data_IF_587658577590
#
_entry.id   IF_587658577590
#
_cell.length_a   1.000
_cell.length_b   1.000
_cell.length_c   1.000
_cell.angle_alpha   90.00
_cell.angle_beta   90.00
_cell.angle_gamma   90.00
#
_symmetry.space_group_name_H-M   'P 1'
#
loop_
_entity.id
_entity.type
_entity.pdbx_description
1 polymer ?
#
# COMPACT_ATOMS: atom_id res chain seq x y z
N UNK A 1 11.57 -2.02 -10.11
CA UNK A 1 11.69 -0.63 -10.64
C UNK A 1 11.31 0.71 -9.78
N UNK A 2 11.51 0.20 -8.17
CA UNK A 2 11.69 1.59 -7.38
C UNK A 2 12.79 2.17 -7.19
N UNK A 3 14.22 1.60 -7.31
CA UNK A 3 15.35 1.73 -7.30
C UNK A 3 15.61 2.47 -8.87
N UNK A 4 14.47 2.26 -9.91
CA UNK A 4 14.79 3.26 -10.92
C UNK A 4 14.14 4.15 -11.62
N UNK A 5 13.33 4.56 -10.40
CA UNK A 5 12.40 5.56 -10.82
C UNK A 5 13.16 7.12 -10.20
N UNK A 6 13.14 7.70 -11.06
CA UNK A 6 13.92 9.08 -11.22
C UNK A 6 13.41 10.21 -10.36
N UNK A 7 12.45 10.38 -9.69
CA UNK A 7 11.45 11.25 -9.07
C UNK A 7 11.25 10.58 -7.65
N UNK A 8 10.45 11.37 -6.82
CA UNK A 8 10.25 11.02 -5.23
C UNK A 8 8.80 10.70 -6.02
N UNK A 9 7.76 11.58 -6.89
CA UNK A 9 6.11 11.11 -6.96
C UNK A 9 6.07 9.77 -7.68
N UNK A 10 6.70 9.53 -8.77
CA UNK A 10 6.97 8.37 -9.70
C UNK A 10 7.44 6.78 -8.50
N UNK A 11 8.11 7.34 -7.28
CA UNK A 11 8.78 6.07 -6.74
C UNK A 11 7.35 5.83 -5.99
N UNK A 12 6.71 6.78 -5.25
CA UNK A 12 5.86 6.57 -3.96
C UNK A 12 3.96 6.02 -5.36
N UNK A 13 4.18 6.98 -6.26
CA UNK A 13 3.11 6.40 -7.06
C UNK A 13 3.15 5.00 -7.34
N UNK A 14 4.37 4.40 -7.99
CA UNK A 14 4.94 2.68 -8.51
C UNK A 14 4.66 2.34 -6.74
N UNK A 15 4.87 2.70 -5.70
CA UNK A 15 4.73 1.87 -4.16
C UNK A 15 3.38 1.81 -4.22
N UNK A 16 2.55 3.26 -3.87
CA UNK A 16 1.53 2.57 -3.70
C UNK A 16 0.57 1.92 -4.52
N UNK A 17 0.76 1.71 -5.80
CA UNK A 17 0.15 1.44 -6.84
C UNK A 17 0.32 -0.49 -6.82
N UNK A 18 1.63 -0.77 -6.63
CA UNK A 18 1.93 -1.86 -5.88
C UNK A 18 1.35 -2.55 -4.69
N UNK A 19 1.18 -1.78 -3.69
CA UNK A 19 1.16 -2.31 -2.07
C UNK A 19 -0.60 -2.08 -2.26
N UNK A 20 -1.26 -0.80 -2.38
CA UNK A 20 -2.60 -0.88 -2.23
C UNK A 20 -3.52 -2.22 -3.27
N UNK A 21 -2.98 -2.85 -3.86
CA UNK A 21 -3.44 -3.36 -4.94
C UNK A 21 -4.79 -2.52 -5.92
N UNK A 22 -4.90 -1.18 -5.68
CA UNK A 22 -5.99 -0.73 -5.71
C UNK A 22 -5.92 -0.51 -7.20
N UNK A 23 -7.07 0.23 -7.90
CA UNK A 23 -7.00 0.14 -9.46
C UNK A 23 -6.26 1.72 -9.46
N UNK A 24 -5.42 1.78 -10.67
CA UNK A 24 -5.27 3.10 -10.90
C UNK A 24 -5.60 4.42 -11.08
N UNK A 25 -6.80 3.80 -11.52
CA UNK A 25 -7.91 5.37 -11.43
C UNK A 25 -8.43 5.72 -9.99
N UNK A 26 -8.20 4.68 -8.97
CA UNK A 26 -8.63 5.05 -7.55
C UNK A 26 -7.42 5.48 -7.16
N UNK A 27 -6.41 5.54 -7.12
CA UNK A 27 -5.13 5.73 -7.26
C UNK A 27 -5.04 7.31 -7.51
N UNK A 28 -4.68 7.78 -9.07
CA UNK A 28 -4.46 8.48 -9.51
C UNK A 28 -5.49 9.66 -8.92
N UNK A 29 -6.82 9.14 -8.80
CA UNK A 29 -7.50 10.67 -8.22
C UNK A 29 -7.69 10.96 -6.82
N UNK A 30 -6.41 10.53 -5.71
CA UNK A 30 -6.16 10.79 -4.67
C UNK A 30 -5.70 12.10 -3.98
N UNK A 31 -6.04 13.02 -3.34
CA UNK A 31 -6.37 14.21 -2.97
C UNK A 31 -5.64 14.25 -1.05
N UNK A 32 -4.85 15.32 -1.40
CA UNK A 32 -4.27 15.31 -0.13
C UNK A 32 -4.86 14.98 1.16
N UNK A 33 -6.03 15.61 1.08
CA UNK A 33 -7.27 14.72 2.28
C UNK A 33 -7.42 12.98 2.67
N UNK A 34 -7.09 12.49 1.50
CA UNK A 34 -7.65 11.36 1.42
C UNK A 34 -6.12 10.55 1.76
N UNK A 35 -4.97 11.25 2.51
CA UNK A 35 -4.07 10.30 2.93
C UNK A 35 -3.58 11.20 4.46
N UNK A 36 -3.80 9.77 5.53
CA UNK A 36 -3.53 10.00 7.31
C UNK A 36 -2.52 8.96 7.46
N UNK A 37 -1.27 9.48 7.95
CA UNK A 37 -0.27 9.00 8.54
C UNK A 37 -1.03 8.43 9.86
N UNK A 38 -0.19 7.66 10.02
CA UNK A 38 0.00 6.50 11.58
C UNK A 38 1.39 6.28 12.24
N UNK A 39 1.07 5.58 12.98
CA UNK A 39 2.68 5.07 13.41
C UNK A 39 3.34 3.78 12.50
N UNK A 40 2.29 3.41 11.75
CA UNK A 40 2.80 2.10 11.62
C UNK A 40 2.75 2.31 9.59
N UNK A 41 2.43 3.39 9.86
CA UNK A 41 2.01 3.56 8.05
C UNK A 41 1.24 4.34 7.51
N UNK A 42 0.27 4.53 6.48
CA UNK A 42 -0.95 5.39 5.89
C UNK A 42 -2.09 5.36 5.43
N UNK A 43 -3.03 5.36 6.10
CA UNK A 43 -4.17 5.12 5.49
C UNK A 43 -4.62 6.48 4.02
N UNK A 44 -4.81 5.10 3.05
CA UNK A 44 -5.09 5.98 1.37
C UNK A 44 -7.12 5.68 1.62
N UNK A 45 -7.64 6.82 1.88
CA UNK A 45 -9.29 7.08 1.76
C UNK A 45 -9.33 6.89 -0.36
N UNK A 46 -9.44 5.48 -0.93
CA UNK A 46 -9.89 5.81 -2.12
C UNK A 46 -11.78 5.40 -2.52
N UNK A 47 -11.86 6.34 -3.27
CA UNK A 47 -13.58 5.94 -4.04
C UNK A 47 -13.31 5.13 -5.18
N UNK A 48 -13.77 4.00 -4.85
CA UNK A 48 -14.24 2.97 -6.04
C UNK A 48 -15.75 2.13 -6.30
N UNK A 49 -16.10 1.62 -6.96
CA UNK A 49 -17.16 0.97 -7.48
C UNK A 49 -17.92 0.70 -6.69
N UNK A 50 -17.31 0.42 -5.63
CA UNK A 50 -18.40 -0.30 -4.11
C UNK A 50 -17.93 1.08 -2.90
N UNK A 51 -18.04 2.01 -3.55
CA UNK A 51 -17.72 3.13 -2.40
C UNK A 51 -16.70 3.47 -2.11
N UNK A 52 -16.59 4.51 -1.22
CA UNK A 52 -15.15 5.12 -0.13
C UNK A 52 -14.74 3.76 0.71
N UNK A 53 -13.58 3.23 0.51
CA UNK A 53 -12.88 2.41 1.39
C UNK A 53 -10.88 2.85 1.85
N UNK A 54 -10.84 2.31 2.72
CA UNK A 54 -9.30 2.65 3.54
C UNK A 54 -8.70 1.51 3.02
N UNK A 55 -7.50 2.49 2.71
CA UNK A 55 -6.53 1.24 2.47
C UNK A 55 -5.41 1.19 2.99
N UNK A 56 -4.79 0.81 4.07
CA UNK A 56 -3.96 0.53 4.81
C UNK A 56 -2.35 0.42 3.52
N UNK A 57 -1.63 1.15 4.05
CA UNK A 57 -0.02 0.83 3.59
C UNK A 57 0.78 1.00 4.40
N UNK A 58 1.50 0.55 4.20
CA UNK A 58 3.07 0.28 5.21
C UNK A 58 3.89 0.49 4.69
N UNK A 59 4.74 -0.86 3.79
CA UNK A 59 6.07 0.10 3.31
C UNK A 59 5.86 0.80 2.26
N UNK A 60 5.04 0.97 1.36
CA UNK A 60 4.92 2.64 0.50
C UNK A 60 4.68 4.22 1.50
N UNK A 61 4.32 3.77 2.64
CA UNK A 61 4.26 5.35 3.23
C UNK A 61 5.64 5.89 3.68
N UNK A 62 6.47 5.30 3.58
CA UNK A 62 7.27 6.61 3.34
C UNK A 62 7.95 6.67 2.54
N UNK A 63 8.00 5.96 1.14
CA UNK A 63 7.90 7.04 -0.65
C UNK A 63 7.06 8.25 -0.60
N UNK A 64 5.70 7.89 -0.28
CA UNK A 64 4.52 8.74 -0.11
C UNK A 64 4.91 10.06 0.83
N UNK A 65 5.43 10.02 1.76
CA UNK A 65 5.28 11.00 3.10
C UNK A 65 6.99 11.70 2.61
N UNK A 66 7.93 11.01 2.04
CA UNK A 66 8.48 11.80 1.07
C UNK A 66 8.59 12.57 0.02
N UNK A 67 7.88 12.01 -0.89
CA UNK A 67 6.87 13.03 -1.89
C UNK A 67 6.14 14.12 -1.47
N UNK A 68 5.44 13.78 -0.12
CA UNK A 68 4.31 14.79 0.03
C UNK A 68 5.43 16.32 0.62
N UNK A 69 6.62 15.22 1.37
CA UNK A 69 7.51 16.37 1.66
C UNK A 69 7.88 17.82 1.09
N UNK A 70 7.80 17.36 -0.19
CA UNK A 70 8.88 18.57 -1.23
C UNK A 70 7.37 18.57 -2.33
N UNK A 71 5.78 18.33 -2.02
CA UNK A 71 5.19 18.45 -2.62
C UNK A 71 4.56 20.23 -3.05
N UNK A 72 4.20 20.88 -3.51
CA UNK A 72 4.23 22.78 -3.77
C UNK A 72 2.61 22.54 -2.86
N UNK A 73 1.73 21.90 -3.34
CA UNK A 73 0.42 21.93 -2.57
C UNK A 73 0.23 21.12 -1.45
N UNK A 74 1.30 20.40 -0.34
CA UNK A 74 0.92 19.63 0.61
C UNK A 74 0.31 20.42 1.17
N UNK A 75 -0.05 21.69 1.57
CA UNK A 75 -1.07 21.88 2.66
C UNK A 75 -2.19 22.14 2.48
N UNK A 76 -2.63 21.59 0.89
CA UNK A 76 -4.26 22.19 0.08
C UNK A 76 -4.95 20.60 0.50
N UNK A 77 -5.75 20.82 0.85
CA UNK A 77 -6.13 19.27 1.14
C UNK A 77 -7.29 18.55 -0.07
N UNK A 78 -7.56 19.61 -1.23
CA UNK A 78 -7.98 19.46 -2.27
C UNK A 78 -7.19 19.29 -3.19
N UNK A 79 -5.80 19.67 -3.12
CA UNK A 79 -4.80 19.00 -4.08
C UNK A 79 -4.55 17.68 -4.67
N UNK A 80 -4.46 17.45 -6.03
CA UNK A 80 -4.06 16.34 -6.47
C UNK A 80 -2.72 15.62 -5.83
N UNK A 81 -2.79 14.38 -5.35
CA UNK A 81 -1.32 13.83 -4.61
C UNK A 81 -0.26 13.99 -5.50
N UNK A 82 -0.84 14.07 -7.13
CA UNK A 82 -0.01 13.22 -8.45
C UNK A 82 -0.24 14.33 -9.42
N UNK A 83 0.58 15.36 -9.07
CA UNK A 83 0.34 16.70 -9.96
C UNK A 83 1.92 16.33 -11.11
N UNK A 84 1.88 17.15 -12.05
CA UNK A 84 2.94 17.35 -13.09
C UNK A 84 4.06 17.99 -12.70
N UNK A 85 5.40 17.87 -13.14
CA UNK A 85 6.46 18.40 -12.82
C UNK A 85 6.80 20.07 -12.97
N UNK A 86 5.62 20.61 -13.92
CA UNK A 86 5.83 21.91 -14.60
C UNK A 86 4.49 22.57 -14.41
N UNK A 87 3.37 22.33 -13.21
CA UNK A 87 2.74 22.82 -12.83
C UNK A 87 2.05 22.17 -11.50
N UNK A 88 1.10 22.50 -11.32
CA UNK A 88 0.21 21.88 -10.17
C UNK A 88 -1.22 21.19 -10.20
N UNK A 89 -1.64 21.01 -11.64
CA UNK A 89 -2.43 19.97 -12.42
C UNK A 89 -2.47 18.53 -12.24
N UNK A 90 -3.01 17.84 -12.35
CA UNK A 90 -3.88 16.22 -11.92
C UNK A 90 -2.54 16.07 -13.15
N UNK A 91 -1.71 14.82 -12.64
CA UNK A 91 -1.17 13.83 -13.63
C UNK A 91 -2.36 13.40 -14.40
N UNK A 92 -2.23 12.94 -15.77
CA UNK A 92 -3.70 12.39 -16.66
C UNK A 92 -3.24 11.07 -16.42
N UNK A 93 -4.56 10.29 -16.59
CA UNK A 93 -4.13 8.54 -16.11
C UNK A 93 -3.05 8.14 -17.85
N UNK A 94 -3.16 8.45 -19.17
CA UNK A 94 -2.76 7.90 -19.84
C UNK A 94 -0.76 8.31 -19.53
N UNK A 95 -0.50 9.63 -18.98
CA UNK A 95 0.69 9.33 -18.57
C UNK A 95 1.42 8.78 -17.57
N UNK A 96 0.62 8.52 -16.26
CA UNK A 96 1.15 7.89 -15.41
C UNK A 96 1.21 6.44 -15.90
N UNK A 97 0.14 5.76 -16.87
CA UNK A 97 0.54 4.71 -17.48
C UNK A 97 2.04 4.30 -18.46
N UNK A 98 2.13 5.72 -19.17
CA UNK A 98 3.19 5.90 -20.06
C UNK A 98 4.45 5.68 -18.95
N UNK A 99 4.46 6.36 -18.26
CA UNK A 99 5.50 6.85 -16.71
C UNK A 99 5.68 5.41 -16.37
N UNK A 100 4.76 4.56 -15.97
CA UNK A 100 5.18 2.95 -15.32
C UNK A 100 5.87 2.33 -16.69
N UNK A 101 5.45 1.97 -17.94
CA UNK A 101 6.12 1.80 -18.73
C UNK A 101 7.53 1.80 -19.20
N UNK A 102 7.90 3.32 -19.06
CA UNK A 102 9.41 3.82 -19.16
C UNK A 102 9.98 3.33 -17.63
N UNK A 103 9.69 3.57 -16.54
CA UNK A 103 10.26 2.94 -15.56
C UNK A 103 10.67 1.28 -15.68
N UNK A 104 9.84 0.78 -16.31
CA UNK A 104 9.86 -0.55 -16.07
C UNK A 104 10.97 -1.48 -17.25
N UNK A 105 10.48 -0.31 -18.18
CA UNK A 105 11.73 -0.05 -19.73
C UNK A 105 13.47 -0.22 -19.04
N UNK A 106 13.28 0.77 -17.91
CA UNK A 106 14.95 1.12 -17.49
C UNK A 106 15.06 0.00 -16.31
N UNK A 107 14.17 -0.62 -15.73
CA UNK A 107 14.67 -1.85 -14.88
C UNK A 107 14.55 -3.25 -16.09
N UNK A 108 14.87 -2.90 -16.86
CA UNK A 108 14.73 -4.28 -17.42
C UNK A 108 14.22 -5.06 -17.89
N UNK A 109 13.18 -4.89 -17.09
CA UNK A 109 11.89 -5.40 -17.69
C UNK A 109 10.82 -6.30 -18.40
N UNK A 110 11.11 -7.27 -19.20
CA UNK A 110 10.92 -7.58 -20.25
C UNK A 110 9.30 -7.99 -20.53
N UNK A 111 8.80 -7.69 -19.40
CA UNK A 111 7.33 -8.36 -19.39
C UNK A 111 6.57 -6.95 -19.68
N UNK A 112 5.29 -7.46 -20.21
CA UNK A 112 4.41 -6.30 -20.31
C UNK A 112 3.81 -5.60 -19.34
N UNK A 113 4.38 -4.50 -18.95
CA UNK A 113 3.92 -3.91 -17.79
C UNK A 113 2.62 -2.72 -17.90
N UNK A 114 1.42 -2.97 -16.64
CA UNK A 114 0.39 -2.24 -17.05
C UNK A 114 -0.44 -2.18 -15.64
N UNK A 115 -1.31 -1.37 -15.39
CA UNK A 115 -1.67 -1.00 -13.86
C UNK A 115 -2.15 -2.50 -12.58
N UNK A 116 -3.10 -3.43 -13.88
CA UNK A 116 -4.14 -4.23 -13.51
C UNK A 116 -2.58 -5.34 -13.33
N UNK A 117 -1.55 -5.32 -13.68
CA UNK A 117 -0.55 -6.53 -13.17
C UNK A 117 -0.24 -6.38 -11.93
N UNK A 118 0.04 -4.89 -11.27
CA UNK A 118 0.35 -4.56 -9.95
C UNK A 118 -0.46 -4.87 -8.84
N UNK A 119 -2.12 -4.93 -9.67
CA UNK A 119 -3.09 -5.75 -8.64
C UNK A 119 -3.01 -7.01 -8.62
N UNK A 120 -2.88 -7.54 -10.11
CA UNK A 120 -2.55 -9.23 -9.96
C UNK A 120 -1.26 -9.70 -8.85
N UNK A 121 -0.51 -9.34 -9.24
CA UNK A 121 0.89 -9.80 -8.42
C UNK A 121 0.65 -9.18 -7.30
N UNK A 122 0.15 -8.38 -6.30
CA UNK A 122 -0.41 -8.27 -5.10
C UNK A 122 -1.10 -8.80 -4.34
N UNK A 123 -2.41 -9.53 -5.50
CA UNK A 123 -3.46 -10.15 -4.99
C UNK A 123 -2.05 -11.30 -4.80
N UNK A 124 -1.74 -12.08 -5.72
CA UNK A 124 -0.89 -13.28 -5.46
C UNK A 124 -0.14 -13.42 -4.42
N UNK A 125 0.36 -12.23 -4.35
CA UNK A 125 1.60 -12.24 -3.02
C UNK A 125 0.52 -12.13 -1.26
N UNK A 126 -0.43 -11.93 -1.67
CA UNK A 126 -1.05 -11.70 -0.23
C UNK A 126 -2.01 -12.64 -0.30
N UNK A 127 -2.29 -13.82 -1.03
CA UNK A 127 -2.89 -15.10 -0.74
C UNK A 127 -2.28 -15.76 0.02
N UNK A 128 -0.77 -15.66 0.40
CA UNK A 128 -0.12 -16.54 0.87
C UNK A 128 -0.54 -16.12 2.37
N UNK A 129 -0.87 -14.74 3.04
CA UNK A 129 -1.07 -14.52 3.82
C UNK A 129 -2.61 -14.12 4.56
N UNK A 130 -3.09 -13.87 3.91
CA UNK A 130 -4.59 -13.42 4.13
C UNK A 130 -5.96 -14.53 3.37
N UNK A 131 -6.77 -14.61 4.82
CA UNK A 131 -8.24 -15.33 3.94
C UNK A 131 -8.39 -14.41 2.70
N UNK A 132 -9.40 -15.59 2.00
CA UNK A 132 -10.16 -14.87 0.97
C UNK A 132 -11.25 -13.80 1.47
N UNK A 133 -11.63 -13.91 2.59
CA UNK A 133 -12.46 -12.37 3.38
C UNK A 133 -11.70 -11.24 3.46
N UNK A 134 -10.62 -11.43 4.09
CA UNK A 134 -9.30 -10.51 4.05
C UNK A 134 -8.96 -9.91 2.59
N UNK A 135 -9.06 -10.84 2.09
CA UNK A 135 -8.74 -10.09 0.54
C UNK A 135 -9.66 -9.49 0.37
N UNK A 136 -10.85 -10.23 0.14
CA UNK A 136 -11.89 -9.03 -0.45
C UNK A 136 -12.03 -7.51 -0.12
N UNK A 137 -11.78 -7.70 1.62
CA UNK A 137 -12.25 -6.27 1.91
C UNK A 137 -10.69 -5.61 1.49
N UNK A 138 -9.44 -5.88 1.68
CA UNK A 138 -8.30 -5.48 1.13
C UNK A 138 -8.53 -4.52 -0.10
N UNK A 139 -8.73 -5.56 -0.92
CA UNK A 139 -8.60 -5.35 -2.62
C UNK A 139 -9.89 -4.58 -2.76
N UNK A 140 -10.93 -4.62 -1.89
CA UNK A 140 -12.38 -4.24 -2.56
C UNK A 140 -13.04 -4.70 -3.10
N UNK A 141 -13.39 -5.98 -2.94
CA UNK A 141 -14.43 -7.17 -3.55
C UNK A 141 -15.18 -7.23 -3.05
N UNK A 142 -16.62 -7.93 -3.56
CA UNK A 142 -17.62 -8.12 -2.93
C UNK A 142 -17.36 -8.86 -2.09
N UNK A 143 -17.72 -9.07 -0.40
CA UNK A 143 -17.34 -10.29 0.53
C UNK A 143 -17.93 -11.60 -0.10
N UNK A 144 -17.45 -12.83 0.20
CA UNK A 144 -17.70 -13.79 -0.28
C UNK A 144 -17.49 -14.22 -2.10
N UNK A 145 -17.09 -13.04 -2.80
CA UNK A 145 -16.89 -13.43 -4.45
C UNK A 145 -15.89 -14.02 -4.76
N UNK A 146 -16.15 -14.83 -6.14
CA UNK A 146 -14.70 -15.75 -6.81
C UNK A 146 -13.22 -15.26 -7.09
N UNK A 147 -13.67 -13.76 -6.57
CA UNK A 147 -12.10 -13.32 -7.21
C UNK A 147 -11.17 -13.85 -6.00
N UNK A 148 -10.74 -13.87 -4.79
CA UNK A 148 -9.66 -14.34 -4.26
C UNK A 148 -9.31 -15.82 -5.04
N UNK A 149 -10.38 -16.25 -5.12
CA UNK A 149 -10.38 -18.21 -5.78
C UNK A 149 -9.25 -18.42 -6.81
N UNK A 150 -8.88 -16.94 -7.62
CA UNK A 150 -8.02 -17.36 -8.49
C UNK A 150 -6.48 -17.36 -8.38
N UNK A 151 -6.62 -16.89 -6.60
CA UNK A 151 -5.16 -16.59 -6.33
C UNK A 151 -4.88 -17.44 -4.76
N UNK A 152 -6.15 -17.67 -4.64
CA UNK A 152 -6.10 -18.51 -2.90
C UNK A 152 -5.81 -20.09 -4.15
N UNK A 153 -4.69 -20.87 -3.49
CA UNK A 153 -4.51 -22.63 -3.74
C UNK A 153 -4.20 -22.90 -1.93
N UNK A 154 -5.19 -23.83 -2.00
CA UNK A 154 -5.49 -24.47 -1.00
C UNK A 154 -4.76 -25.57 -0.80
N UNK A 155 -3.87 -25.75 -0.01
CA UNK A 155 -2.34 -26.75 0.25
C UNK A 155 -2.22 -27.25 1.51
N UNK A 156 -2.52 -28.56 1.86
CA UNK A 156 -2.09 -29.19 3.09
C UNK A 156 -0.76 -27.69 3.99
N UNK A 157 -0.12 -27.97 3.19
CA UNK A 157 0.86 -27.23 3.70
C UNK A 157 0.42 -25.20 4.63
N UNK A 158 -0.71 -25.03 3.93
CA UNK A 158 -1.57 -23.86 4.43
C UNK A 158 -2.22 -24.01 5.82
N UNK A 159 -3.46 -25.31 5.28
CA UNK A 159 -3.67 -26.07 6.55
C UNK A 159 -3.11 -26.23 7.66
N UNK A 160 -1.85 -26.91 7.36
CA UNK A 160 -0.83 -27.23 8.41
C UNK A 160 -0.38 -26.37 9.14
N UNK A 161 0.07 -24.83 8.47
CA UNK A 161 0.34 -23.71 8.79
C UNK A 161 -0.72 -23.00 9.96
N UNK A 162 -1.52 -23.17 9.48
CA UNK A 162 -2.95 -22.40 10.26
C UNK A 162 -2.91 -22.77 11.49
N UNK A 163 -2.59 -24.46 11.56
CA UNK A 163 -3.27 -24.87 12.17
C UNK A 163 -2.10 -25.24 13.67
N UNK A 164 -0.79 -25.01 12.99
CA UNK A 164 0.53 -24.68 14.38
C UNK A 164 0.39 -23.11 15.00
N UNK A 165 -0.69 -22.31 14.01
CA UNK A 165 -0.21 -20.99 14.53
C UNK A 165 -1.20 -21.06 15.82
N UNK A 166 -2.26 -21.78 15.97
CA UNK A 166 -3.54 -22.34 16.58
C UNK A 166 -3.45 -22.62 18.57
N UNK A 167 -1.93 -23.38 17.91
CA UNK A 167 -0.75 -24.10 18.77
C UNK A 167 0.64 -23.16 19.61
N UNK A 168 0.16 -22.14 18.98
CA UNK A 168 1.69 -20.98 18.85
C UNK A 168 2.60 -21.37 18.60
N UNK A 169 2.65 -22.05 17.85
CA UNK A 169 4.09 -22.54 16.90
C UNK A 169 4.33 -21.93 15.76
N UNK A 170 5.53 -21.53 15.43
CA UNK A 170 5.79 -20.66 14.51
C UNK A 170 5.87 -21.78 13.05
N UNK A 171 5.29 -21.95 12.35
CA UNK A 171 5.62 -22.36 10.86
C UNK A 171 6.83 -21.17 10.12
N UNK A 172 8.11 -22.26 9.72
CA UNK A 172 8.77 -21.66 9.67
C UNK A 172 8.66 -21.74 8.03
N UNK A 173 7.68 -20.88 7.40
CA UNK A 173 7.46 -20.37 5.71
C UNK A 173 9.28 -20.01 5.28
N UNK A 174 9.43 -20.43 4.03
CA UNK A 174 10.62 -20.12 3.04
C UNK A 174 10.17 -18.75 2.19
N UNK A 175 9.00 -18.38 2.22
CA UNK A 175 8.77 -17.15 2.02
C UNK A 175 8.65 -16.11 2.75
N UNK A 176 9.55 -14.86 2.39
CA UNK A 176 9.41 -14.38 3.54
C UNK A 176 9.43 -12.67 2.34
N UNK A 177 8.34 -11.94 2.96
CA UNK A 177 8.49 -10.57 1.83
C UNK A 177 9.25 -10.10 1.67
N UNK A 178 9.85 -9.87 0.06
CA UNK A 178 10.69 -8.91 -0.09
C UNK A 178 10.79 -7.71 0.01
N UNK A 179 9.72 -7.19 0.20
CA UNK A 179 9.69 -5.75 0.53
C UNK A 179 9.58 -5.43 2.02
N UNK A 180 10.57 -5.26 2.87
CA UNK A 180 10.12 -5.50 4.50
C UNK A 180 10.82 -3.89 4.35
N UNK A 181 9.91 -3.02 5.52
CA UNK A 181 10.78 -1.75 5.83
C UNK A 181 11.11 -1.55 6.71
N UNK A 182 12.67 -0.61 7.13
CA UNK A 182 13.63 -0.64 7.95
C UNK A 182 12.88 0.26 8.92
N UNK A 183 13.22 -0.12 10.46
CA UNK A 183 12.73 0.56 11.75
C UNK A 183 14.37 1.77 11.63
N UNK A 184 14.20 2.37 11.65
CA UNK A 184 15.58 3.37 12.26
C UNK A 184 16.06 3.36 13.54
N UNK A 185 17.20 2.71 13.85
CA UNK A 185 17.76 2.23 15.11
C UNK A 185 17.61 4.08 16.00
N UNK A 186 18.11 4.74 15.61
CA UNK A 186 18.27 6.05 15.44
C UNK A 186 16.84 6.88 16.18
N UNK A 187 15.97 6.71 15.70
CA UNK A 187 14.84 7.46 15.57
C UNK A 187 13.78 6.77 15.84
N UNK A 188 13.41 5.87 15.42
CA UNK A 188 12.27 4.87 15.34
C UNK A 188 11.67 4.83 13.86
N UNK A 189 11.93 5.37 13.15
CA UNK A 189 11.05 6.26 12.01
C UNK A 189 10.81 4.72 10.88
N UNK A 190 9.83 4.56 10.50
CA UNK A 190 9.85 3.91 9.66
C UNK A 190 10.78 3.72 7.87
N UNK A 191 11.06 3.63 7.43
CA UNK A 191 11.70 3.82 6.25
C UNK A 191 11.58 2.75 5.16
N UNK A 192 11.35 2.87 3.61
CA UNK A 192 11.26 2.40 2.78
C UNK A 192 12.42 1.34 2.46
N UNK A 193 12.51 -0.08 1.81
CA UNK A 193 13.35 -1.04 1.75
C UNK A 193 14.07 -0.66 0.61
N UNK A 194 14.29 0.80 -0.22
CA UNK A 194 15.48 0.91 -1.02
C UNK A 194 15.78 2.21 -0.15
N UNK A 195 15.38 2.80 1.38
CA UNK A 195 16.76 3.91 1.25
C UNK A 195 17.89 3.78 1.82
N UNK A 196 18.53 4.55 1.47
CA UNK A 196 20.32 4.43 2.38
C UNK A 196 20.02 4.90 3.12
N UNK A 197 19.67 5.81 3.71
CA UNK A 197 19.52 6.42 5.00
C UNK A 197 18.35 7.60 5.26
N UNK A 198 18.00 7.31 6.52
CA UNK A 198 16.43 7.53 7.31
C UNK A 198 16.23 9.06 6.78
N UNK A 199 14.89 8.82 6.21
CA UNK A 199 14.05 10.26 5.97
C UNK A 199 13.83 11.29 6.89
N UNK A 200 14.33 10.97 8.20
CA UNK A 200 13.85 11.82 9.31
C UNK A 200 15.61 12.47 10.23
N UNK A 201 16.17 11.35 9.85
CA UNK A 201 17.56 12.16 10.89
C UNK A 201 18.29 11.84 10.17
N UNK A 202 18.52 11.22 8.48
CA UNK A 202 19.80 10.93 8.05
C UNK A 202 20.32 9.65 8.56
N UNK A 203 20.34 8.86 9.55
CA UNK A 203 21.35 7.47 10.02
C UNK A 203 21.57 6.82 8.62
N UNK A 204 22.37 6.18 8.42
CA UNK A 204 22.82 5.23 7.80
C UNK A 204 21.73 3.96 8.12
N UNK A 205 20.97 3.43 6.86
CA UNK A 205 20.40 2.11 7.03
C UNK A 205 20.17 1.13 6.56
N UNK A 206 21.59 0.87 6.02
CA UNK A 206 22.61 -0.33 5.19
C UNK A 206 22.71 -1.23 6.24
N UNK A 207 23.07 -1.21 7.50
CA UNK A 207 23.53 -2.11 8.20
C UNK A 207 22.28 -2.60 9.13
N UNK A 208 21.08 -2.06 8.77
CA UNK A 208 19.95 -2.46 9.81
C UNK A 208 19.36 -3.28 9.40
N UNK A 209 19.22 -4.69 9.99
CA UNK A 209 18.49 -5.94 9.61
C UNK A 209 17.07 -5.57 10.00
N UNK A 210 16.53 -5.57 8.36
CA UNK A 210 14.90 -5.19 7.76
C UNK A 210 14.03 -6.26 9.03
N UNK A 211 14.26 -7.47 9.48
CA UNK A 211 13.80 -8.40 9.70
C UNK A 211 13.55 -8.15 11.26
N UNK A 212 13.65 -7.32 12.08
CA UNK A 212 13.45 -6.50 12.90
C UNK A 212 12.54 -6.01 12.59
N UNK A 213 11.29 -6.26 12.88
CA UNK A 213 10.41 -5.22 12.83
C UNK A 213 10.15 -5.43 14.84
N UNK A 214 9.71 -4.31 15.51
CA UNK A 214 9.66 -4.74 17.09
C UNK A 214 8.67 -5.93 17.15
N UNK A 215 8.73 -6.87 17.81
CA UNK A 215 8.10 -7.84 17.72
C UNK A 215 5.96 -7.27 18.66
N UNK A 216 5.23 -7.04 17.77
CA UNK A 216 4.13 -6.51 17.88
C UNK A 216 2.87 -7.37 18.31
N UNK A 217 3.02 -8.18 19.60
CA UNK A 217 2.27 -9.17 20.39
C UNK A 217 2.48 -8.44 22.04
N UNK A 218 2.81 -7.04 22.19
CA UNK A 218 2.62 -6.61 23.21
C UNK A 218 1.27 -4.90 23.41
N UNK A 219 1.37 -4.44 21.92
CA UNK A 219 1.08 -3.22 21.76
C UNK A 219 -0.52 -3.07 21.03
N UNK A 220 -1.00 -4.22 20.30
CA UNK A 220 -2.28 -4.26 19.53
C UNK A 220 -3.39 -4.07 20.11
N UNK A 221 -3.42 -4.27 21.57
CA UNK A 221 -5.04 -4.58 22.18
C UNK A 221 -5.34 -3.26 22.51
N UNK A 222 -4.96 -1.85 22.39
CA UNK A 222 -5.76 -0.38 22.61
C UNK A 222 -6.16 0.46 21.94
N UNK A 223 -5.43 0.54 20.62
CA UNK A 223 -5.63 1.69 19.75
C UNK A 223 -6.68 1.37 18.61
N UNK A 224 -6.97 -0.01 18.40
CA UNK A 224 -8.64 -0.39 17.61
C UNK A 224 -9.83 -0.03 18.80
N UNK A 225 -10.15 1.54 19.36
CA UNK A 225 -11.15 1.68 20.04
C UNK A 225 -11.85 2.88 18.97
N UNK A 226 -12.98 2.42 18.44
CA UNK A 226 -14.14 3.02 18.30
C UNK A 226 -13.79 3.67 16.83
N UNK A 227 -13.70 3.14 15.65
CA UNK A 227 -14.38 4.02 14.60
C UNK A 227 -15.51 3.18 14.10
N UNK A 228 -16.44 2.80 15.02
CA UNK A 228 -18.04 2.32 14.50
C UNK A 228 -18.74 4.00 15.13
N UNK A 229 -19.02 4.68 13.62
CA UNK A 229 -19.76 5.94 14.34
C UNK A 229 -19.71 6.40 12.71
N UNK A 230 -20.43 5.79 12.02
CA UNK A 230 -20.84 6.68 10.36
C UNK A 230 -21.75 5.91 9.28
N UNK A 231 -23.13 5.24 10.03
CA UNK A 231 -24.34 5.16 9.42
C UNK A 231 -24.55 6.17 8.90
N UNK A 232 -24.45 6.70 7.16
CA UNK A 232 -24.71 7.53 6.47
C UNK A 232 -26.27 6.80 6.23
N UNK A 233 -27.24 7.50 6.87
CA UNK A 233 -28.22 7.70 6.45
C UNK A 233 -28.48 8.58 5.48
N UNK A 234 -28.49 7.91 3.97
CA UNK A 234 -28.77 8.63 3.34
C UNK A 234 -30.52 9.13 3.15
N UNK A 235 -30.51 10.38 2.88
CA UNK A 235 -32.49 11.35 2.77
C UNK A 235 -32.71 10.03 1.34
N UNK A 236 -34.39 9.27 1.60
CA UNK A 236 -34.89 8.91 0.91
C UNK A 236 -35.73 9.79 0.26
N UNK A 237 -35.36 10.01 -1.00
CA UNK A 237 -35.70 10.71 -2.38
C UNK A 237 -37.11 10.63 -2.27
N UNK A 238 -37.55 11.48 -2.33
CA UNK A 238 -39.40 11.95 -2.09
C UNK A 238 -39.58 12.19 -3.84
N UNK A 239 -40.55 11.40 -4.28
CA UNK A 239 -41.05 11.46 -5.80
C UNK A 239 -41.82 12.89 -5.83
N UNK A 240 -41.66 13.46 -6.62
CA UNK A 240 -42.81 13.86 -7.05
C UNK A 240 -42.47 13.95 -9.12
#
# INVERSE_FOLDING_TARGET
>A
MLYRANNKRDRAFISCLYESGGRIGELAGLRIKHVQFNRYGAVLTVDGKTGMRPIHIVFSAPYLEDWLTVHPLRDEQEAPVWILFKGTEQVAYPALNKMLKTVAKRAGIKKRVYPHLFRHSRSTFLANFLTELQMDEYLGWIPGSSMPKTYVHLSQKNVLKSLLEVYGLKFKSDEKPILIPVVCTSCGKINGPTFDSCIQCGSNLQDIDSTQFPDSRHELKTDIKEDEGGCVTLPASGNT
#
